data_IF_172827245001
#
_entry.id   IF_172827245001
#
_cell.length_a   1.000
_cell.length_b   1.000
_cell.length_c   1.000
_cell.angle_alpha   90.00
_cell.angle_beta   90.00
_cell.angle_gamma   90.00
#
_symmetry.space_group_name_H-M   'P 1'
#
loop_
_entity.id
_entity.type
_entity.pdbx_description
1 polymer ?
#
# COMPACT_ATOMS: atom_id res chain seq x y z
N UNK A 1 -19.30 0.20 20.50
CA UNK A 1 -19.16 0.42 19.22
C UNK A 1 -18.19 0.33 19.20
N UNK A 2 -17.64 -0.74 18.08
CA UNK A 2 -16.14 -0.84 17.80
C UNK A 2 -15.52 -0.51 16.52
N UNK A 3 -15.63 0.76 16.29
CA UNK A 3 -14.90 1.40 15.54
C UNK A 3 -13.39 0.79 15.06
N UNK A 4 -12.77 0.72 14.51
CA UNK A 4 -11.34 -0.31 14.06
C UNK A 4 -11.14 1.24 13.42
N UNK A 5 -9.34 1.23 14.04
CA UNK A 5 -8.61 2.28 13.26
C UNK A 5 -7.03 1.52 12.33
N UNK A 6 -6.86 1.90 11.52
CA UNK A 6 -5.47 1.32 10.55
C UNK A 6 -4.37 1.21 12.17
N UNK A 7 -3.52 0.77 12.40
CA UNK A 7 -2.60 0.76 13.06
C UNK A 7 -1.39 1.37 12.17
N UNK A 8 -1.69 1.64 10.86
CA UNK A 8 -0.44 2.03 10.46
C UNK A 8 0.59 1.36 9.29
N UNK A 9 1.29 1.53 8.10
CA UNK A 9 1.60 0.82 7.96
C UNK A 9 3.37 0.24 8.39
N UNK A 10 4.00 0.86 9.33
CA UNK A 10 4.91 0.62 9.85
C UNK A 10 4.34 -0.68 10.70
N UNK A 11 3.36 -0.69 11.72
CA UNK A 11 3.21 -1.50 12.50
C UNK A 11 1.69 -2.53 11.91
N UNK A 12 1.54 -2.62 10.22
CA UNK A 12 0.86 -4.04 10.19
C UNK A 12 1.44 -4.96 9.87
N UNK A 13 0.91 -6.09 10.00
CA UNK A 13 1.05 -7.42 9.45
C UNK A 13 2.21 -7.22 8.19
N UNK A 14 3.28 -8.24 8.66
CA UNK A 14 4.11 -8.23 7.75
C UNK A 14 4.15 -7.07 6.58
N UNK A 15 4.55 -6.35 7.67
CA UNK A 15 5.37 -4.90 7.08
C UNK A 15 4.73 -4.01 6.11
N UNK A 16 3.03 -4.04 5.69
CA UNK A 16 2.86 -3.66 5.24
C UNK A 16 2.03 -4.18 4.10
N UNK A 17 2.43 -5.40 3.85
CA UNK A 17 2.37 -5.76 2.59
C UNK A 17 0.39 -7.12 2.61
N UNK A 18 -0.21 -5.74 3.30
CA UNK A 18 -1.95 -6.00 3.47
C UNK A 18 -2.59 -5.71 2.20
N UNK A 19 -4.42 -5.45 2.63
CA UNK A 19 -4.77 -5.27 1.94
C UNK A 19 -4.63 -3.57 2.04
N UNK A 20 -4.92 -3.07 3.19
CA UNK A 20 -4.84 -1.51 3.64
C UNK A 20 -3.27 -0.94 3.67
N UNK A 21 -2.28 -1.88 3.85
CA UNK A 21 -1.02 -1.36 3.37
C UNK A 21 -0.87 -0.78 2.14
N UNK A 22 -1.51 -1.88 1.19
CA UNK A 22 -1.10 -1.71 -0.35
C UNK A 22 -1.59 -0.12 -0.66
N UNK A 23 -2.59 0.19 -0.24
CA UNK A 23 -3.22 1.12 -0.09
C UNK A 23 -2.04 2.38 0.13
N UNK A 24 -2.05 2.35 1.04
CA UNK A 24 -1.04 3.46 1.48
C UNK A 24 -0.25 3.68 0.60
N UNK A 25 0.89 2.41 0.62
CA UNK A 25 1.76 2.56 -0.91
C UNK A 25 1.76 3.22 -1.94
N UNK A 26 0.11 2.79 -2.49
CA UNK A 26 -0.13 2.97 -4.11
C UNK A 26 -0.58 4.79 -3.54
N UNK A 27 -0.58 5.27 -2.69
CA UNK A 27 -1.36 6.67 -2.12
C UNK A 27 0.05 7.56 -2.11
N UNK A 28 1.00 7.04 -2.11
CA UNK A 28 2.47 7.08 -1.70
C UNK A 28 3.13 7.58 -3.64
N UNK A 29 3.00 6.22 -4.06
CA UNK A 29 3.41 6.37 -5.62
C UNK A 29 2.84 7.42 -6.41
N UNK A 30 1.30 7.73 -6.20
CA UNK A 30 0.66 8.82 -7.01
C UNK A 30 0.83 10.15 -6.50
N UNK A 31 1.46 10.10 -5.12
CA UNK A 31 1.55 11.43 -4.68
C UNK A 31 0.36 11.81 -3.90
N UNK A 32 -0.86 11.07 -3.63
CA UNK A 32 -1.94 11.20 -3.03
C UNK A 32 -1.75 11.99 -1.64
N UNK A 33 -0.56 10.93 -1.05
CA UNK A 33 -0.04 11.18 0.28
C UNK A 33 1.49 11.67 0.17
N UNK A 34 1.97 12.20 1.62
CA UNK A 34 3.52 12.02 0.97
C UNK A 34 3.97 10.83 1.98
N UNK A 35 5.25 10.41 1.70
CA UNK A 35 5.46 9.20 2.27
C UNK A 35 6.09 9.28 4.11
N UNK A 36 5.73 10.59 4.30
CA UNK A 36 5.83 10.49 5.50
C UNK A 36 4.31 9.92 6.14
N UNK A 37 3.53 9.75 5.74
CA UNK A 37 1.78 9.62 6.39
C UNK A 37 1.63 7.99 6.11
N UNK A 38 1.56 7.58 7.47
CA UNK A 38 1.58 6.18 7.43
C UNK A 38 0.14 5.89 7.84
N UNK A 39 -1.01 6.61 7.98
CA UNK A 39 -1.80 6.30 8.34
C UNK A 39 -2.28 5.70 9.65
N UNK A 40 -1.79 5.57 10.32
CA UNK A 40 -1.57 5.58 11.97
C UNK A 40 -2.94 6.00 12.48
N UNK A 41 -4.03 5.01 13.03
CA UNK A 41 -4.81 5.96 13.72
C UNK A 41 -6.47 6.14 12.51
N UNK A 42 -6.03 6.22 11.14
CA UNK A 42 -7.06 6.43 10.18
C UNK A 42 -8.62 5.60 10.45
N UNK A 43 -9.44 5.97 10.58
CA UNK A 43 -10.73 5.03 10.84
C UNK A 43 -11.09 4.25 9.24
N UNK A 44 -12.14 3.24 9.53
CA UNK A 44 -12.74 3.15 8.16
C UNK A 44 -12.75 3.82 7.09
N UNK A 45 -13.76 4.64 7.40
CA UNK A 45 -13.89 5.90 6.56
C UNK A 45 -12.53 6.63 6.06
N UNK A 46 -11.70 7.08 6.59
CA UNK A 46 -10.53 7.31 5.74
C UNK A 46 -10.76 6.61 4.58
N UNK A 47 -9.89 5.42 5.34
CA UNK A 47 -9.25 4.50 4.56
C UNK A 47 -9.84 4.34 3.35
N UNK A 48 -11.18 4.22 3.48
CA UNK A 48 -12.13 4.11 2.17
C UNK A 48 -12.02 5.27 1.35
N UNK A 49 -11.99 6.30 1.36
CA UNK A 49 -11.87 7.90 0.60
C UNK A 49 -10.67 7.30 0.51
N UNK A 50 -9.90 6.98 1.05
CA UNK A 50 -7.93 6.90 0.35
C UNK A 50 -8.26 5.73 -0.71
N UNK A 51 -9.10 4.87 -0.48
CA UNK A 51 -8.97 3.63 -1.45
C UNK A 51 -9.71 4.08 -2.43
N UNK A 52 -10.77 4.84 -2.59
CA UNK A 52 -11.44 5.27 -3.53
C UNK A 52 -10.54 6.39 -4.13
N UNK A 53 -9.91 6.69 -3.66
CA UNK A 53 -8.55 8.09 -4.29
C UNK A 53 -7.39 6.98 -5.37
N UNK A 54 -7.43 6.19 -4.71
CA UNK A 54 -6.41 5.82 -5.41
C UNK A 54 -6.70 4.78 -6.54
N UNK A 55 -7.89 3.87 -6.43
CA UNK A 55 -8.59 3.37 -7.59
C UNK A 55 -8.68 4.52 -8.82
N UNK A 56 -9.07 5.62 -8.59
CA UNK A 56 -9.14 6.12 -9.59
C UNK A 56 -8.41 6.68 -10.23
N UNK A 57 -6.95 6.72 -9.36
CA UNK A 57 -5.18 7.23 -9.73
C UNK A 57 -5.39 6.18 -10.90
N UNK A 58 -5.46 4.63 -10.76
CA UNK A 58 -4.68 3.70 -11.36
C UNK A 58 -5.51 3.31 -12.69
N UNK A 59 -6.91 3.82 -12.70
CA UNK A 59 -8.05 3.53 -13.68
C UNK A 59 -6.82 4.19 -15.21
N UNK A 60 -6.61 5.42 -15.39
CA UNK A 60 -6.01 5.16 -16.93
C UNK A 60 -4.83 4.32 -16.88
N UNK A 61 -4.46 3.62 -16.10
CA UNK A 61 -3.33 3.00 -16.33
C UNK A 61 -3.60 1.21 -16.45
N UNK A 62 -5.38 1.19 -16.73
CA UNK A 62 -5.56 0.15 -16.48
C UNK A 62 -5.71 -0.93 -15.08
N UNK A 63 -5.49 -0.29 -14.12
CA UNK A 63 -4.39 -1.18 -13.04
C UNK A 63 -3.75 -1.92 -13.02
N UNK A 64 -2.87 -1.52 -14.13
CA UNK A 64 -1.97 -2.34 -14.31
C UNK A 64 -0.60 -1.61 -14.02
N UNK A 65 0.12 -2.31 -13.36
CA UNK A 65 1.90 -1.38 -12.91
C UNK A 65 2.82 -0.89 -14.83
N UNK A 66 2.57 -2.32 -15.44
CA UNK A 66 3.19 -2.10 -16.56
C UNK A 66 3.09 -1.24 -17.50
N UNK A 67 1.49 -0.49 -16.90
CA UNK A 67 0.76 1.09 -17.73
C UNK A 67 1.53 1.81 -17.41
N UNK A 68 2.30 1.97 -16.41
CA UNK A 68 2.69 3.34 -15.26
C UNK A 68 3.92 4.26 -16.72
N UNK A 69 3.70 5.31 -15.99
CA UNK A 69 5.31 5.56 -17.02
C UNK A 69 6.26 5.22 -16.11
N UNK A 70 7.68 6.01 -16.75
CA UNK A 70 8.42 5.35 -16.20
C UNK A 70 9.35 5.85 -14.80
N UNK A 71 8.95 6.83 -14.47
CA UNK A 71 9.02 7.92 -13.13
C UNK A 71 7.74 6.95 -11.91
N UNK A 72 7.09 7.08 -12.45
CA UNK A 72 5.99 6.01 -11.47
C UNK A 72 6.18 4.67 -11.18
N UNK A 73 6.57 3.80 -12.24
CA UNK A 73 7.06 2.64 -12.33
C UNK A 73 8.15 2.46 -11.75
N UNK A 74 9.31 3.64 -12.05
CA UNK A 74 10.64 3.58 -11.09
C UNK A 74 10.28 3.51 -9.32
N UNK A 75 8.98 4.28 -9.27
CA UNK A 75 8.58 4.81 -7.82
C UNK A 75 8.22 3.56 -7.14
N UNK A 76 6.98 2.75 -8.11
CA UNK A 76 6.17 1.43 -7.60
C UNK A 76 7.37 0.19 -7.25
N UNK A 77 8.50 0.20 -8.68
CA UNK A 77 9.21 -1.30 -8.30
C UNK A 77 10.21 -1.01 -6.82
N UNK A 78 10.57 0.56 -6.63
CA UNK A 78 11.08 1.01 -5.45
C UNK A 78 10.46 0.61 -4.24
N UNK A 79 9.79 1.15 -4.06
CA UNK A 79 8.29 1.56 -2.39
C UNK A 79 8.31 -0.13 -2.52
N UNK A 80 7.74 -1.03 -3.41
CA UNK A 80 7.58 -2.60 -3.40
C UNK A 80 8.34 -2.81 -3.22
N UNK A 81 9.37 -2.98 -3.62
CA UNK A 81 10.91 -3.59 -2.89
C UNK A 81 11.27 -3.12 -1.69
N UNK A 82 10.88 -2.59 -1.05
CA UNK A 82 11.42 -2.04 0.05
C UNK A 82 10.61 -2.75 1.02
N UNK A 83 8.79 -2.67 0.98
CA UNK A 83 8.15 -2.82 1.63
C UNK A 83 8.39 -4.50 1.60
N UNK A 84 8.59 -5.24 0.40
CA UNK A 84 8.52 -6.55 0.37
C UNK A 84 10.25 -7.23 1.25
N UNK A 85 11.19 -6.45 1.62
CA UNK A 85 12.22 -6.57 2.29
C UNK A 85 12.07 -6.54 4.01
N UNK A 86 11.12 -5.66 4.30
CA UNK A 86 10.60 -5.52 5.63
C UNK A 86 9.53 -6.68 5.80
N UNK A 87 8.52 -6.71 4.97
CA UNK A 87 7.95 -8.18 5.37
C UNK A 87 8.64 -9.18 5.29
N UNK A 88 9.62 -9.72 4.85
CA UNK A 88 10.27 -10.60 4.66
C UNK A 88 11.23 -11.07 6.29
N UNK A 89 11.80 -9.57 6.28
CA UNK A 89 12.44 -9.67 8.02
C UNK A 89 11.24 -10.12 8.86
N UNK A 90 10.28 -9.68 8.81
CA UNK A 90 8.61 -10.50 9.39
C UNK A 90 8.16 -10.77 9.71
N UNK A 91 8.52 -12.11 8.68
CA UNK A 91 8.14 -13.77 8.64
C UNK A 91 7.30 -13.79 7.12
N UNK A 92 7.17 -12.83 6.51
CA UNK A 92 6.43 -12.89 5.25
C UNK A 92 7.55 -13.96 4.45
N UNK A 93 6.76 -14.92 3.79
CA UNK A 93 7.05 -15.88 2.41
C UNK A 93 6.43 -15.64 1.34
N UNK A 94 6.93 -15.37 0.73
CA UNK A 94 6.43 -15.21 -0.84
C UNK A 94 5.64 -16.65 -1.95
N UNK A 95 6.45 -17.59 -1.26
CA UNK A 95 5.94 -18.61 -1.77
C UNK A 95 4.76 -19.59 -0.60
N UNK A 96 4.62 -19.16 0.39
CA UNK A 96 3.79 -19.34 1.06
C UNK A 96 2.50 -18.75 1.32
N UNK A 97 2.63 -17.48 0.72
CA UNK A 97 1.69 -16.38 1.15
C UNK A 97 0.89 -16.38 -0.25
N UNK A 98 1.18 -16.95 -1.00
CA UNK A 98 0.37 -16.85 -2.64
C UNK A 98 -0.61 -18.37 -2.35
N UNK A 99 -0.26 -19.09 -1.09
CA UNK A 99 -1.14 -19.90 -1.04
C UNK A 99 -2.49 -20.12 -0.81
N UNK A 100 -2.81 -18.75 -0.05
CA UNK A 100 -3.92 -18.45 0.96
C UNK A 100 -5.21 -18.20 -0.09
#
# INVERSE_FOLDING_TARGET
MNEQFYVGINEDTHGGLTHLGRIVIDAWIFGILPESETCAGWSQSQMQNLYEKVYAAWEPYAHLPSRLPADLQQRHIKLYSEIIDIAKSKGWNAELGEDD
#
